data_IF_575022881749
#
_entry.id   IF_575022881749
#
_cell.length_a   1.000
_cell.length_b   1.000
_cell.length_c   1.000
_cell.angle_alpha   90.00
_cell.angle_beta   90.00
_cell.angle_gamma   90.00
#
_symmetry.space_group_name_H-M   'P 1'
#
loop_
_entity.id
_entity.type
_entity.pdbx_description
1 polymer ?
#
# COMPACT_ATOMS: atom_id res chain seq x y z
N UNK A 1 0.44 -4.61 7.67
CA UNK A 1 0.59 -6.22 7.29
C UNK A 1 1.57 -7.21 8.48
N UNK A 2 0.51 -8.19 8.30
CA UNK A 2 1.32 -9.24 9.47
C UNK A 2 2.67 -10.05 8.83
N UNK A 3 2.32 -10.59 7.84
CA UNK A 3 3.19 -11.74 7.42
C UNK A 3 4.22 -10.81 6.52
N UNK A 4 5.60 -11.10 7.74
CA UNK A 4 7.19 -10.98 6.90
C UNK A 4 6.94 -11.34 5.66
N UNK A 5 6.59 -12.43 4.72
CA UNK A 5 7.16 -12.42 3.37
C UNK A 5 6.18 -11.91 2.65
N UNK A 6 5.04 -11.21 3.34
CA UNK A 6 4.13 -10.42 2.39
C UNK A 6 5.12 -9.37 2.24
N UNK A 7 5.52 -8.53 3.40
CA UNK A 7 6.13 -7.35 3.05
C UNK A 7 7.53 -7.23 1.92
N UNK A 8 8.30 -8.48 2.50
CA UNK A 8 9.42 -8.82 1.40
C UNK A 8 8.75 -8.56 0.16
N UNK A 9 7.95 -9.16 -0.31
CA UNK A 9 7.38 -9.29 -1.83
C UNK A 9 6.90 -7.49 -2.27
N UNK A 10 6.43 -7.14 -0.85
CA UNK A 10 6.12 -5.63 -1.48
C UNK A 10 7.13 -4.57 -1.45
N UNK A 11 8.39 -4.99 -1.05
CA UNK A 11 9.83 -4.38 -1.27
C UNK A 11 9.83 -4.37 -3.11
N UNK A 12 10.23 -6.23 -3.29
CA UNK A 12 10.36 -6.29 -4.43
C UNK A 12 9.66 -5.62 -5.47
N UNK A 13 7.64 -5.63 -5.61
CA UNK A 13 7.34 -4.93 -6.15
C UNK A 13 7.88 -3.21 -6.44
N UNK A 14 7.69 -2.60 -5.15
CA UNK A 14 8.36 -1.42 -5.49
C UNK A 14 9.16 -1.23 -5.59
N UNK A 15 10.19 -2.06 -6.06
CA UNK A 15 11.47 -1.86 -6.32
C UNK A 15 11.29 -1.98 -7.82
N UNK A 16 10.35 -3.23 -8.72
CA UNK A 16 10.14 -3.15 -9.48
C UNK A 16 9.73 -2.14 -10.84
N UNK A 17 8.53 -0.94 -9.93
CA UNK A 17 8.15 0.23 -10.38
C UNK A 17 8.29 1.53 -10.10
N UNK A 18 9.92 1.55 -8.83
CA UNK A 18 10.76 2.29 -8.76
C UNK A 18 9.48 3.47 -7.45
N UNK A 19 8.94 2.79 -7.20
CA UNK A 19 8.02 3.47 -5.63
C UNK A 19 9.23 3.84 -5.15
N UNK A 20 8.97 5.69 -4.33
CA UNK A 20 9.67 6.37 -3.96
C UNK A 20 10.40 5.70 -2.71
N UNK A 21 8.88 5.35 -2.06
CA UNK A 21 9.85 4.89 -0.53
C UNK A 21 8.35 3.86 0.07
N UNK A 22 8.91 2.81 1.09
CA UNK A 22 7.96 1.99 1.83
C UNK A 22 7.87 2.73 3.29
N UNK A 23 6.15 3.03 3.78
CA UNK A 23 5.90 3.15 4.89
C UNK A 23 5.08 2.00 5.57
N UNK A 24 6.14 1.50 6.83
CA UNK A 24 5.69 0.50 7.59
C UNK A 24 4.89 0.60 8.91
N UNK A 25 3.85 0.14 9.41
CA UNK A 25 3.17 1.09 10.30
C UNK A 25 2.82 -0.12 11.37
N UNK A 26 2.62 0.20 12.72
CA UNK A 26 2.05 -0.66 13.87
C UNK A 26 2.70 -2.12 13.91
N UNK A 27 1.47 -3.17 13.91
CA UNK A 27 2.35 -4.41 13.76
C UNK A 27 3.29 -4.90 12.53
N UNK A 28 3.21 -4.04 11.52
CA UNK A 28 3.80 -4.28 10.16
C UNK A 28 5.23 -4.68 10.75
N UNK A 29 6.09 -5.56 10.03
CA UNK A 29 7.01 -5.75 10.80
C UNK A 29 8.60 -4.96 10.07
N UNK A 30 9.60 -5.06 10.16
CA UNK A 30 10.54 -4.03 9.41
C UNK A 30 12.12 -4.80 9.21
N UNK A 31 12.77 -4.37 8.41
CA UNK A 31 14.27 -4.68 7.84
C UNK A 31 14.58 -4.48 8.80
N UNK A 32 15.99 -5.59 9.33
CA UNK A 32 16.21 -6.41 9.06
C UNK A 32 15.71 -7.87 9.26
N UNK A 33 14.82 -8.51 8.45
CA UNK A 33 14.30 -9.93 9.35
C UNK A 33 14.74 -10.70 7.58
N UNK A 34 14.84 -11.91 8.39
CA UNK A 34 15.32 -13.24 7.54
C UNK A 34 13.74 -13.26 5.88
N UNK A 35 12.89 -13.58 7.23
CA UNK A 35 11.80 -14.12 6.23
C UNK A 35 11.07 -12.63 5.17
N UNK A 36 11.63 -11.40 5.63
CA UNK A 36 11.54 -10.20 4.95
C UNK A 36 12.45 -10.42 3.80
N UNK A 37 13.52 -10.63 3.81
CA UNK A 37 14.91 -10.70 2.66
C UNK A 37 14.49 -12.24 1.85
N UNK A 38 13.89 -13.32 2.54
CA UNK A 38 13.87 -13.96 1.41
C UNK A 38 12.65 -13.97 0.48
N UNK A 39 11.85 -12.97 0.11
CA UNK A 39 10.61 -12.48 -0.72
C UNK A 39 10.71 -11.64 -1.24
N UNK A 40 12.19 -10.48 -0.71
CA UNK A 40 12.55 -9.30 -1.12
C UNK A 40 13.09 -8.99 -2.17
N UNK A 41 14.03 -10.21 -1.89
CA UNK A 41 15.62 -10.54 -2.78
C UNK A 41 16.27 -9.15 -3.13
N UNK A 42 16.37 -8.46 -2.04
CA UNK A 42 17.76 -7.32 -2.07
C UNK A 42 17.04 -5.86 -2.19
N UNK A 43 15.67 -6.58 -2.14
CA UNK A 43 15.40 -4.40 -2.76
C UNK A 43 15.04 -3.90 -1.24
N UNK A 44 15.07 -4.78 -0.13
CA UNK A 44 15.26 -3.41 0.90
C UNK A 44 16.75 -2.79 1.10
N UNK A 45 17.42 -2.93 0.04
CA UNK A 45 18.73 -2.45 0.31
C UNK A 45 18.21 -1.39 -1.18
N UNK A 46 17.69 -1.38 -1.95
CA UNK A 46 17.46 -0.41 -3.09
C UNK A 46 16.31 0.57 -2.93
N UNK A 47 15.03 0.09 -2.60
CA UNK A 47 13.90 0.51 -1.75
C UNK A 47 14.26 0.89 0.06
N UNK A 48 13.85 2.88 -0.07
CA UNK A 48 13.96 3.39 1.16
C UNK A 48 12.80 3.35 1.72
N UNK A 49 12.71 3.25 3.29
CA UNK A 49 11.77 2.59 4.16
C UNK A 49 12.00 3.68 5.33
N UNK A 50 10.65 3.77 6.11
CA UNK A 50 10.52 3.80 6.96
C UNK A 50 9.57 3.41 8.40
N UNK A 51 9.19 3.61 9.27
CA UNK A 51 8.93 2.84 10.43
C UNK A 51 8.06 3.94 10.90
N UNK A 52 6.35 3.91 11.36
CA UNK A 52 5.83 4.60 11.93
C UNK A 52 4.95 4.10 13.15
N UNK A 53 4.56 4.29 14.22
CA UNK A 53 4.07 3.42 15.32
C UNK A 53 2.44 3.44 14.99
N UNK A 54 2.24 4.74 14.68
CA UNK A 54 0.69 4.82 14.58
C UNK A 54 -0.09 5.64 13.22
N UNK A 55 -1.29 5.56 13.29
CA UNK A 55 -1.70 6.23 12.12
C UNK A 55 -1.62 7.87 11.78
N UNK A 56 -1.47 8.20 12.86
CA UNK A 56 -1.68 9.80 13.21
C UNK A 56 -0.08 10.10 12.99
N UNK A 57 0.92 9.33 13.31
CA UNK A 57 2.48 9.85 12.39
C UNK A 57 2.34 9.68 10.89
N UNK A 58 1.75 8.57 10.43
CA UNK A 58 1.65 8.34 8.99
C UNK A 58 0.70 9.86 8.38
N UNK A 59 -0.34 9.64 8.62
CA UNK A 59 -1.88 11.41 8.67
C UNK A 59 -0.29 12.17 8.43
N UNK A 60 0.66 12.97 9.69
CA UNK A 60 1.30 14.01 9.55
C UNK A 60 1.86 14.23 8.71
N UNK A 61 2.93 13.10 8.18
CA UNK A 61 3.99 12.83 7.53
C UNK A 61 3.60 13.25 6.21
N UNK A 62 2.33 12.72 5.70
CA UNK A 62 1.73 12.47 4.50
C UNK A 62 1.29 13.76 4.27
N UNK A 63 0.65 14.67 5.08
CA UNK A 63 0.31 16.20 5.05
C UNK A 63 1.49 17.05 5.05
N UNK A 64 2.56 16.97 5.68
CA UNK A 64 3.87 17.67 5.43
C UNK A 64 3.83 17.53 3.79
N UNK A 65 4.84 16.24 3.55
CA UNK A 65 4.59 15.74 2.22
C UNK A 65 3.67 16.16 1.16
N UNK A 66 2.80 16.86 1.37
CA UNK A 66 1.45 17.32 0.32
C UNK A 66 1.30 15.41 -0.14
N UNK A 67 1.62 14.34 0.39
CA UNK A 67 0.82 13.36 -0.55
C UNK A 67 -0.88 13.25 -0.35
N UNK A 68 -0.97 12.86 -1.65
CA UNK A 68 -2.59 11.99 -1.69
C UNK A 68 -2.71 10.48 -1.31
N UNK A 69 -3.12 10.38 -0.15
CA UNK A 69 -3.09 9.19 0.37
C UNK A 69 -4.50 8.49 -0.30
N UNK A 70 -4.36 7.37 -0.20
CA UNK A 70 -5.72 6.41 -0.76
C UNK A 70 -5.61 4.68 -0.30
N UNK A 71 -7.03 4.52 0.50
CA UNK A 71 -6.96 3.37 1.19
C UNK A 71 -7.29 2.49 -0.19
N UNK A 72 -6.81 1.13 0.11
CA UNK A 72 -6.88 0.06 -0.63
C UNK A 72 -8.24 -0.90 -0.17
N UNK A 73 -9.24 -0.63 -0.32
CA UNK A 73 -10.52 -1.33 0.44
C UNK A 73 -11.48 -1.33 -0.01
N UNK A 74 -12.56 -2.05 0.12
CA UNK A 74 -13.75 -1.94 -0.49
C UNK A 74 -14.61 -1.06 0.89
N UNK A 75 -14.60 -0.02 0.45
CA UNK A 75 -16.29 0.72 1.08
C UNK A 75 -17.17 1.52 0.56
N UNK A 76 -17.91 1.62 1.50
CA UNK A 76 -19.16 2.51 0.68
C UNK A 76 -18.85 3.45 -0.36
N UNK A 77 -17.86 3.97 0.00
CA UNK A 77 -17.07 5.16 -1.17
C UNK A 77 -16.31 5.00 -1.99
N UNK A 78 -16.20 3.26 -1.98
CA UNK A 78 -14.55 3.60 -2.73
C UNK A 78 -15.06 3.07 -4.45
N UNK A 79 -14.01 3.43 -5.21
CA UNK A 79 -13.61 3.66 -6.74
C UNK A 79 -13.46 2.31 -7.39
N UNK A 80 -14.20 1.88 -8.13
CA UNK A 80 -13.19 0.50 -8.98
C UNK A 80 -11.86 1.15 -9.65
N UNK A 81 -10.72 0.32 -9.00
CA UNK A 81 -9.55 0.94 -9.72
C UNK A 81 -9.33 1.51 -11.26
N UNK A 82 -10.20 0.13 -11.87
CA UNK A 82 -10.10 0.96 -13.71
C UNK A 82 -10.93 1.99 -13.94
N UNK A 83 -11.57 2.77 -12.85
CA UNK A 83 -12.24 4.01 -13.00
C UNK A 83 -11.61 5.04 -12.47
N UNK A 84 -10.58 4.89 -11.73
CA UNK A 84 -10.03 5.76 -11.00
C UNK A 84 -9.35 6.63 -11.50
N UNK A 85 -9.46 8.00 -11.97
CA UNK A 85 -8.74 8.94 -12.46
C UNK A 85 -7.54 9.42 -11.26
N UNK A 86 -6.18 9.53 -11.65
CA UNK A 86 -4.99 10.09 -11.37
C UNK A 86 -4.68 11.64 -11.65
N UNK A 87 -4.66 12.19 -10.86
CA UNK A 87 -3.52 13.57 -11.09
C UNK A 87 -2.24 13.49 -11.25
N UNK A 88 -1.54 13.75 -12.53
CA UNK A 88 -0.45 13.61 -12.91
C UNK A 88 0.32 14.62 -12.10
N UNK A 89 -0.21 15.96 -11.49
CA UNK A 89 0.54 16.90 -10.27
C UNK A 89 0.73 16.53 -8.91
N UNK A 90 0.29 15.25 -8.94
CA UNK A 90 -0.16 14.61 -7.92
C UNK A 90 1.04 13.40 -7.15
N UNK A 91 1.54 13.35 -6.02
CA UNK A 91 1.95 12.45 -5.24
C UNK A 91 1.17 11.44 -4.55
N UNK A 92 1.02 10.09 -4.94
CA UNK A 92 -0.38 9.07 -4.10
C UNK A 92 0.58 8.09 -2.92
N UNK A 93 -0.26 8.47 -2.36
CA UNK A 93 0.58 7.31 -1.09
C UNK A 93 -0.51 6.14 -0.64
N UNK A 94 -0.13 4.72 -1.01
CA UNK A 94 -1.14 3.25 -0.98
C UNK A 94 -1.02 3.18 -0.08
N UNK A 95 -2.21 2.61 0.93
CA UNK A 95 -2.34 2.23 2.08
C UNK A 95 -3.10 0.53 2.19
N UNK A 96 -2.42 0.04 2.48
CA UNK A 96 -2.64 -1.68 2.12
C UNK A 96 -2.78 -1.90 3.48
N UNK A 97 -3.70 -2.78 3.84
CA UNK A 97 -4.15 -3.18 5.38
C UNK A 97 -3.97 -4.35 5.08
N UNK A 98 -4.12 -5.38 6.75
CA UNK A 98 -3.96 -6.35 7.63
C UNK A 98 -4.42 -7.44 6.94
N UNK A 99 -4.00 -8.68 6.87
CA UNK A 99 -4.44 -9.84 5.99
C UNK A 99 -6.06 -10.23 6.82
N UNK A 100 -5.94 -9.48 7.85
CA UNK A 100 -6.93 -9.97 8.91
C UNK A 100 -8.12 -8.70 8.16
N UNK A 101 -7.77 -7.86 9.09
CA UNK A 101 -8.55 -6.81 9.99
C UNK A 101 -8.78 -5.76 8.09
N UNK A 102 -7.97 -5.53 7.72
CA UNK A 102 -8.12 -4.95 6.57
C UNK A 102 -7.44 -3.42 6.83
N UNK A 103 -8.00 -2.27 5.97
CA UNK A 103 -7.00 -0.90 6.78
C UNK A 103 -8.48 -0.47 7.62
N UNK A 104 -7.10 0.27 8.65
CA UNK A 104 -7.62 0.40 10.02
C UNK A 104 -8.76 1.36 10.40
N UNK A 105 -10.00 1.71 10.92
CA UNK A 105 -10.48 2.78 10.60
C UNK A 105 -10.55 3.82 11.06
N UNK A 106 -9.33 4.46 11.51
CA UNK A 106 -8.71 5.45 11.39
C UNK A 106 -8.47 6.05 10.27
N UNK A 107 -7.83 4.97 9.33
CA UNK A 107 -7.39 5.61 7.85
C UNK A 107 -8.31 6.20 6.96
N UNK A 108 -9.56 4.67 7.06
CA UNK A 108 -11.18 5.07 6.36
C UNK A 108 -11.96 5.86 6.95
N UNK A 109 -11.44 6.85 8.36
CA UNK A 109 -12.05 7.61 8.62
C UNK A 109 -11.70 8.95 8.00
N UNK A 110 -10.36 9.19 8.05
CA UNK A 110 -9.43 10.43 7.54
C UNK A 110 -8.94 10.64 6.81
N UNK A 111 -8.54 9.48 5.15
CA UNK A 111 -8.35 9.66 4.19
C UNK A 111 -10.04 9.29 3.34
N UNK A 112 -9.82 10.52 2.26
CA UNK A 112 -10.89 10.32 1.69
C UNK A 112 -11.47 9.54 0.57
N UNK A 113 -10.22 9.17 -0.16
CA UNK A 113 -10.29 8.03 -1.17
C UNK A 113 -9.89 6.94 -1.12
N UNK A 114 -10.58 6.11 -1.48
CA UNK A 114 -10.43 4.81 -1.18
C UNK A 114 -10.81 3.95 -2.76
N UNK A 115 -10.30 2.92 -3.17
CA UNK A 115 -9.96 2.01 -4.14
C UNK A 115 -10.47 0.65 -3.74
N UNK A 116 -11.16 0.62 -5.05
CA UNK A 116 -11.67 -1.58 -4.79
C UNK A 116 -10.72 -1.91 -6.37
N UNK A 117 -10.48 -3.07 -5.88
CA UNK A 117 -10.37 -4.02 -7.20
C UNK A 117 -11.79 -4.71 -7.54
N UNK A 118 -12.55 -4.50 -8.58
CA UNK A 118 -13.49 -5.46 -9.13
C UNK A 118 -12.95 -6.81 -8.94
N UNK A 119 -13.79 -7.89 -8.24
CA UNK A 119 -13.66 -9.20 -8.21
C UNK A 119 -14.67 -9.85 -8.43
N UNK A 120 -15.22 -10.78 -9.41
CA UNK A 120 -16.37 -11.38 -9.60
C UNK A 120 -16.40 -13.12 -8.98
N UNK A 121 -15.64 -13.19 -8.72
CA UNK A 121 -15.84 -14.24 -7.60
C UNK A 121 -16.61 -15.04 -6.67
N UNK A 122 -16.67 -15.53 -5.96
CA UNK A 122 -17.14 -15.84 -4.43
C UNK A 122 -16.38 -15.48 -3.30
N UNK A 123 -15.25 -15.22 -3.47
CA UNK A 123 -14.43 -14.99 -2.68
C UNK A 123 -13.86 -13.48 -2.27
N UNK A 124 -14.32 -12.26 -2.23
CA UNK A 124 -14.19 -10.78 -2.12
C UNK A 124 -13.27 -10.42 -1.21
N UNK A 125 -11.94 -11.09 -1.67
CA UNK A 125 -10.90 -11.03 -0.99
C UNK A 125 -9.61 -11.73 -1.79
N UNK A 126 -8.62 -10.75 -1.84
CA UNK A 126 -7.59 -11.15 -2.70
C UNK A 126 -6.09 -11.04 -1.53
N UNK A 127 -5.04 -12.24 -1.98
CA UNK A 127 -3.64 -11.50 -1.44
C UNK A 127 -3.24 -10.71 -1.36
N UNK A 128 -2.90 -10.14 -0.45
CA UNK A 128 -2.40 -8.58 0.19
C UNK A 128 -1.18 -8.17 -0.93
N UNK A 129 -0.67 -9.25 -1.08
CA UNK A 129 1.11 -9.00 -2.61
C UNK A 129 0.16 -9.06 -3.75
N UNK A 130 -0.97 -10.10 -3.78
CA UNK A 130 -0.99 -9.54 -5.17
C UNK A 130 -2.02 -8.55 -5.49
N UNK A 131 -2.88 -7.68 -4.79
CA UNK A 131 -3.54 -6.73 -4.32
C UNK A 131 -2.17 -5.59 -4.58
N UNK A 132 -1.24 -5.05 -3.82
CA UNK A 132 -0.17 -4.59 -4.14
C UNK A 132 0.16 -4.81 -5.51
N UNK A 133 0.15 -5.55 -6.11
CA UNK A 133 0.66 -5.81 -7.84
C UNK A 133 -0.11 -4.94 -8.97
N UNK A 134 -1.31 -5.66 -8.40
CA UNK A 134 -2.52 -4.64 -9.16
C UNK A 134 -2.44 -3.55 -8.95
N UNK A 135 -2.47 -2.93 -7.47
CA UNK A 135 -2.67 -1.72 -7.60
C UNK A 135 -1.74 -0.71 -8.12
N UNK A 136 -0.13 -1.19 -8.05
CA UNK A 136 1.02 -0.32 -8.10
C UNK A 136 1.17 -0.41 -9.67
N UNK A 137 0.75 -1.47 -10.54
CA UNK A 137 1.12 -1.75 -11.65
C UNK A 137 0.42 -0.67 -12.72
N UNK A 138 -1.22 -0.55 -11.90
CA UNK A 138 -2.16 0.14 -12.44
C UNK A 138 -2.28 1.65 -12.42
N UNK A 139 -1.43 1.98 -10.93
CA UNK A 139 -1.44 3.46 -10.63
C UNK A 139 0.06 4.15 -11.51
N UNK A 140 0.97 3.17 -11.87
CA UNK A 140 2.45 3.19 -12.13
C UNK A 140 1.69 3.47 -13.58
N UNK A 141 0.63 2.48 -14.39
CA UNK A 141 0.78 2.55 -16.02
C UNK A 141 0.06 4.17 -16.51
N UNK A 142 -0.76 4.57 -15.49
CA UNK A 142 -1.61 5.70 -15.35
C UNK A 142 -0.83 7.21 -15.08
N UNK A 143 0.33 7.20 -14.47
CA UNK A 143 0.78 7.97 -13.92
C UNK A 143 2.20 8.27 -14.81
N UNK A 144 2.38 7.89 -15.96
CA UNK A 144 3.24 7.78 -16.73
C UNK A 144 2.80 8.79 -17.82
#
# INVERSE_FOLDING_TARGET
IRSLQNIGSFFRTADAFRCKEIWLQGITGKPPHREIHKTALGATLSVSWRYFEDELEVLKEAEKQHLTLVNIEQTLNSVPLNEFIVDPSKTYGVIFGNEVEGVSEKFIEKVKDAIEIPQLGTKHSLNVTISGGIVVWELFKKLR
#
